data_IF_487209189077
#
_entry.id   IF_487209189077
#
_cell.length_a   1.000
_cell.length_b   1.000
_cell.length_c   1.000
_cell.angle_alpha   90.00
_cell.angle_beta   90.00
_cell.angle_gamma   90.00
#
_symmetry.space_group_name_H-M   'P 1'
#
loop_
_entity.id
_entity.type
_entity.pdbx_description
1 polymer ?
#
# COMPACT_ATOMS: atom_id res chain seq x y z
N UNK A 1 -12.39 13.54 -14.33
CA UNK A 1 -10.75 13.20 -14.83
C UNK A 1 -10.34 11.98 -15.06
N UNK A 2 -9.80 11.83 -15.92
CA UNK A 2 -9.47 10.40 -16.45
C UNK A 2 -8.84 9.71 -15.32
N UNK A 3 -7.99 9.98 -14.36
CA UNK A 3 -7.51 9.14 -13.28
C UNK A 3 -8.16 10.23 -12.15
N UNK A 4 -8.11 9.28 -11.04
CA UNK A 4 -8.35 9.81 -9.20
C UNK A 4 -7.41 9.18 -8.60
N UNK A 5 -6.52 10.03 -8.00
CA UNK A 5 -5.22 9.31 -7.31
C UNK A 5 -5.57 10.35 -5.76
N UNK A 6 -5.74 8.78 -4.70
CA UNK A 6 -5.93 9.68 -3.13
C UNK A 6 -4.29 9.23 -2.90
N UNK A 7 -4.36 10.61 -1.81
CA UNK A 7 -2.87 10.32 -0.79
C UNK A 7 -3.29 9.81 1.14
N UNK A 8 -2.79 9.64 1.37
CA UNK A 8 -2.64 9.65 2.74
C UNK A 8 -1.43 9.11 3.58
N UNK A 9 -1.34 9.31 4.94
CA UNK A 9 0.31 8.79 5.60
C UNK A 9 0.07 7.29 5.83
N UNK A 10 -1.18 7.27 6.79
CA UNK A 10 -0.97 5.49 6.46
C UNK A 10 -1.86 4.46 5.58
N UNK A 11 -1.32 3.02 5.72
CA UNK A 11 -1.50 2.20 4.94
C UNK A 11 -2.65 1.64 4.88
N UNK A 12 -3.45 1.44 3.27
CA UNK A 12 -4.55 0.71 3.80
C UNK A 12 -4.33 -0.94 3.58
N UNK A 13 -3.23 -0.95 2.72
CA UNK A 13 -2.53 -2.07 2.60
C UNK A 13 -0.91 -2.22 2.72
N UNK A 14 -0.45 -3.08 3.47
CA UNK A 14 0.95 -3.00 4.31
C UNK A 14 1.68 -4.45 4.59
N UNK A 15 2.69 -4.98 4.07
CA UNK A 15 2.86 -6.23 4.67
C UNK A 15 3.84 -5.86 5.51
N UNK A 16 4.29 -4.66 5.82
CA UNK A 16 5.83 -4.03 6.46
C UNK A 16 4.99 -3.95 8.23
N UNK A 17 6.05 -3.07 8.48
CA UNK A 17 6.46 -3.20 10.79
C UNK A 17 5.03 -2.26 10.97
N UNK A 18 3.96 -1.91 10.52
CA UNK A 18 2.92 -1.61 10.92
C UNK A 18 1.36 -1.94 10.00
N UNK A 19 1.97 -2.49 9.34
CA UNK A 19 1.02 -3.54 8.36
C UNK A 19 -0.80 -2.78 7.79
N UNK A 20 -1.83 -3.79 7.56
CA UNK A 20 -2.94 -2.93 7.36
C UNK A 20 -3.24 -1.60 8.51
N UNK A 21 -3.64 -0.76 8.12
CA UNK A 21 -4.52 0.08 8.97
C UNK A 21 -5.86 -0.63 8.99
N UNK A 22 -6.75 -0.60 9.92
CA UNK A 22 -8.12 -1.38 10.02
C UNK A 22 -9.03 -0.29 9.60
N UNK A 23 -8.71 0.67 9.84
CA UNK A 23 -9.86 2.17 9.71
C UNK A 23 -10.10 2.53 8.15
N UNK A 24 -8.52 2.14 7.74
CA UNK A 24 -8.98 2.32 6.44
C UNK A 24 -9.07 1.58 5.70
N UNK A 25 -8.82 -0.08 5.90
CA UNK A 25 -9.68 -1.05 5.00
C UNK A 25 -10.97 -1.40 5.50
N UNK A 26 -11.87 -0.68 6.61
CA UNK A 26 -13.21 -0.83 6.64
C UNK A 26 -13.59 0.17 6.38
N UNK A 27 -13.06 1.72 6.03
CA UNK A 27 -14.18 2.94 5.93
C UNK A 27 -13.25 3.67 4.18
N UNK A 28 -11.96 3.43 3.82
CA UNK A 28 -11.40 3.46 2.46
C UNK A 28 -11.62 3.30 1.38
N UNK A 29 -11.10 1.73 1.37
CA UNK A 29 -11.05 1.14 0.49
C UNK A 29 -12.35 0.54 -0.16
N UNK A 30 -13.47 0.83 0.80
CA UNK A 30 -14.59 0.36 -0.33
C UNK A 30 -15.47 1.33 -1.37
N UNK A 31 -14.59 2.87 -0.47
CA UNK A 31 -15.05 4.12 -1.41
C UNK A 31 -13.86 4.02 -2.77
N UNK A 32 -12.52 4.37 -2.25
CA UNK A 32 -11.33 3.49 -3.59
C UNK A 32 -12.10 2.97 -4.61
N UNK A 33 -12.37 1.45 -4.61
CA UNK A 33 -13.48 0.97 -5.37
C UNK A 33 -14.89 1.66 -5.31
N UNK A 34 -15.42 2.30 -5.06
CA UNK A 34 -17.11 2.27 -5.30
C UNK A 34 -16.45 3.87 -6.48
N UNK A 35 -15.64 4.99 -6.25
CA UNK A 35 -15.38 5.20 -6.94
C UNK A 35 -14.53 5.11 -7.87
N UNK A 36 -13.64 4.73 -8.32
CA UNK A 36 -12.88 3.93 -9.16
C UNK A 36 -11.63 4.09 -8.99
N UNK A 37 -10.64 4.90 -7.88
CA UNK A 37 -9.43 5.01 -8.02
C UNK A 37 -8.57 4.70 -8.54
N UNK A 38 -7.92 5.26 -9.22
CA UNK A 38 -6.56 4.63 -10.10
C UNK A 38 -5.91 4.44 -8.91
N UNK A 39 -5.07 4.64 -7.99
CA UNK A 39 -4.69 4.39 -7.25
C UNK A 39 -4.59 5.30 -5.65
N UNK A 40 -3.71 4.34 -4.09
CA UNK A 40 -3.63 5.07 -3.16
C UNK A 40 -2.12 5.12 -2.90
N UNK A 41 -1.80 6.79 -2.95
CA UNK A 41 -0.24 6.63 -2.30
C UNK A 41 -0.18 6.85 -0.66
N UNK A 42 0.70 6.03 -0.03
CA UNK A 42 1.10 6.57 1.30
C UNK A 42 2.55 5.94 1.50
N UNK A 43 2.84 6.22 2.63
CA UNK A 43 4.24 6.01 3.38
C UNK A 43 4.05 5.07 4.86
N UNK A 44 4.17 5.77 5.59
CA UNK A 44 4.68 5.17 7.20
C UNK A 44 5.50 3.59 7.41
N UNK A 45 4.88 3.01 6.69
CA UNK A 45 5.87 1.53 6.17
C UNK A 45 7.58 1.91 5.62
N UNK A 46 8.82 1.40 6.17
CA UNK A 46 9.69 2.59 5.72
C UNK A 46 10.73 1.46 4.86
N UNK A 47 10.19 1.60 3.76
CA UNK A 47 10.01 0.42 2.68
C UNK A 47 9.37 1.39 1.27
N UNK A 48 9.23 0.44 0.11
CA UNK A 48 8.55 0.40 -0.84
C UNK A 48 7.62 -1.13 -1.09
N UNK A 49 6.32 -0.63 -1.58
CA UNK A 49 5.33 -1.76 -2.05
C UNK A 49 4.51 -1.42 -3.36
N UNK A 50 4.24 -2.50 -3.98
CA UNK A 50 3.18 -2.13 -4.90
C UNK A 50 2.10 -3.35 -4.07
N UNK A 51 0.95 -2.96 -3.77
CA UNK A 51 0.14 -3.90 -3.60
C UNK A 51 -1.09 -3.46 -4.32
N UNK A 52 -1.84 -4.90 -5.20
CA UNK A 52 -3.20 -4.36 -5.57
C UNK A 52 -4.46 -5.77 -5.16
N UNK A 53 -5.40 -5.10 -5.42
CA UNK A 53 -6.74 -6.11 -5.17
C UNK A 53 -7.75 -5.76 -5.76
N UNK A 54 -8.73 -7.08 -5.78
CA UNK A 54 -10.16 -6.13 -6.72
C UNK A 54 -11.02 -6.69 -5.78
N UNK A 55 -12.23 -6.08 -5.91
CA UNK A 55 -13.83 -6.08 -5.23
C UNK A 55 -14.65 -5.18 -6.04
N UNK A 56 -15.93 -6.16 -5.68
CA UNK A 56 -17.06 -6.20 -7.10
C UNK A 56 -15.82 -5.86 -8.44
N UNK A 57 -15.39 -6.31 -8.83
CA UNK A 57 -14.89 -6.25 -10.30
C UNK A 57 -14.36 -4.50 -10.51
N UNK A 58 -13.70 -4.18 -9.61
CA UNK A 58 -13.10 -3.24 -9.80
C UNK A 58 -11.70 -3.10 -9.14
N UNK A 59 -10.58 -2.51 -9.97
CA UNK A 59 -9.43 -2.76 -9.49
C UNK A 59 -8.95 -1.72 -8.43
N UNK A 60 -8.01 -2.26 -7.91
CA UNK A 60 -7.17 -0.99 -7.06
C UNK A 60 -5.54 -1.51 -6.94
N UNK A 61 -5.05 0.11 -7.15
CA UNK A 61 -3.50 -0.18 -6.75
C UNK A 61 -3.38 0.20 -5.69
N UNK A 62 -2.18 0.08 -4.66
CA UNK A 62 -1.53 0.90 -3.91
C UNK A 62 -0.41 0.67 -3.55
N UNK A 63 0.11 2.22 -3.74
CA UNK A 63 1.80 2.13 -3.82
C UNK A 63 2.17 2.67 -1.84
N UNK A 64 2.95 2.40 -1.40
CA UNK A 64 3.91 2.65 -0.03
C UNK A 64 5.03 2.72 -0.59
N UNK A 65 5.40 4.42 -0.16
CA UNK A 65 6.59 4.92 -0.67
C UNK A 65 7.29 5.44 0.64
N UNK A 66 7.37 5.00 1.69
CA UNK A 66 7.79 5.27 3.14
C UNK A 66 9.37 5.42 3.21
N UNK A 67 10.59 5.07 1.86
CA UNK A 67 11.99 4.88 2.42
C UNK A 67 12.84 5.79 1.68
N UNK A 68 12.05 6.99 2.17
CA UNK A 68 12.67 8.70 1.81
C UNK A 68 14.43 8.75 2.35
N UNK A 69 14.05 8.15 4.11
CA UNK A 69 15.30 8.40 5.06
C UNK A 69 15.49 6.96 5.81
N UNK A 70 15.33 6.35 5.84
CA UNK A 70 14.90 4.84 6.88
C UNK A 70 14.26 4.08 5.91
N UNK A 71 14.96 2.79 5.36
CA UNK A 71 14.55 1.57 4.46
C UNK A 71 14.46 0.59 5.44
N UNK A 72 13.76 -0.04 5.77
CA UNK A 72 13.65 -1.50 7.25
C UNK A 72 12.80 -2.37 6.18
N UNK A 73 14.12 -3.62 6.27
CA UNK A 73 13.12 -5.23 5.60
C UNK A 73 12.56 -5.80 6.22
N UNK A 74 11.11 -5.05 7.10
CA UNK A 74 10.55 -5.70 7.65
C UNK A 74 9.15 -6.64 7.08
N UNK A 75 8.34 -7.30 7.16
CA UNK A 75 7.64 -7.92 6.57
C UNK A 75 6.63 -9.02 7.32
N UNK A 76 6.60 -8.49 8.45
CA UNK A 76 6.06 -9.53 9.50
C UNK A 76 4.01 -9.35 9.15
N UNK A 77 3.33 -8.48 8.58
CA UNK A 77 1.92 -8.55 8.29
C UNK A 77 1.96 -9.02 6.92
N UNK A 78 3.02 -9.84 6.56
CA UNK A 78 2.14 -10.14 4.94
C UNK A 78 1.66 -11.51 4.92
N UNK A 79 1.24 -12.13 6.12
CA UNK A 79 0.11 -12.69 6.18
C UNK A 79 -1.45 -11.87 6.50
N UNK A 80 -1.42 -10.57 6.98
CA UNK A 80 -2.45 -9.50 7.05
C UNK A 80 -3.19 -8.91 5.87
N UNK A 81 -2.28 -9.20 4.69
CA UNK A 81 -3.17 -8.61 3.80
C UNK A 81 -3.70 -9.63 2.76
N UNK A 82 -4.23 -9.03 1.69
CA UNK A 82 -5.22 -10.66 0.83
C UNK A 82 -4.23 -11.39 0.16
N UNK A 83 -4.79 -12.37 -0.37
CA UNK A 83 -3.69 -13.65 -0.84
C UNK A 83 -3.28 -12.60 -2.31
N UNK A 84 -2.08 -13.19 -2.71
CA UNK A 84 -1.62 -12.66 -3.78
C UNK A 84 -1.59 -10.75 -3.99
N UNK A 85 -1.75 -10.39 -3.05
CA UNK A 85 -1.78 -8.75 -3.08
C UNK A 85 -0.58 -8.09 -3.46
N UNK A 86 0.29 -8.57 -2.61
CA UNK A 86 1.64 -8.11 -2.71
C UNK A 86 2.63 -8.35 -4.24
N UNK A 87 2.52 -7.81 -5.01
CA UNK A 87 2.89 -7.25 -7.05
C UNK A 87 4.46 -7.39 -6.52
N UNK A 88 5.70 -6.23 -5.29
CA UNK A 88 6.32 -5.92 -5.51
C UNK A 88 6.74 -5.34 -3.92
N UNK A 89 8.09 -5.84 -3.61
CA UNK A 89 8.42 -4.95 -2.13
C UNK A 89 9.44 -5.02 -2.14
N UNK A 90 10.20 -3.96 -1.50
CA UNK A 90 11.44 -3.64 -1.37
C UNK A 90 12.04 -2.97 0.12
N UNK A 91 12.51 -3.53 0.91
CA UNK A 91 13.16 -2.52 2.27
C UNK A 91 14.55 -3.01 2.76
N UNK A 92 15.37 -3.02 1.33
CA UNK A 92 16.69 -3.21 1.39
C UNK A 92 17.84 -2.27 2.31
N UNK A 93 18.67 -2.31 2.84
CA UNK A 93 19.97 -1.31 3.50
C UNK A 93 20.07 -0.67 2.80
N UNK A 94 20.49 0.75 2.97
CA UNK A 94 21.35 1.41 2.29
C UNK A 94 22.35 1.36 1.04
N UNK A 95 21.17 1.32 0.11
CA UNK A 95 21.88 1.32 -1.34
C UNK A 95 21.11 2.62 -2.24
N UNK A 96 22.42 3.81 -2.43
CA UNK A 96 21.99 5.06 -2.70
C UNK A 96 20.80 4.87 -3.85
N UNK A 97 19.67 5.37 -3.56
CA UNK A 97 18.18 5.36 -4.09
C UNK A 97 17.73 4.40 -5.23
N UNK A 98 16.91 3.58 -5.74
CA UNK A 98 16.72 3.32 -7.05
C UNK A 98 16.68 1.81 -7.40
#
# INVERSE_FOLDING_TARGET
APYLIVSGHFPVYSVAEHGPTKCLVDRLRPLLHQYRATAYLCGHDHNLQHLADDLDGTHMNYFVVGAADIAENNNNHADDVPVDSLKYYWGGEIRLGG
#
